data_IF_093034478221
#
_entry.id   IF_093034478221
#
_cell.length_a   1.000
_cell.length_b   1.000
_cell.length_c   1.000
_cell.angle_alpha   90.00
_cell.angle_beta   90.00
_cell.angle_gamma   90.00
#
_symmetry.space_group_name_H-M   'P 1'
#
loop_
_entity.id
_entity.type
_entity.pdbx_description
1 polymer ?
#
# COMPACT_ATOMS: atom_id res chain seq x y z
N UNK A 1 -37.25 8.64 -9.93
CA UNK A 1 -35.61 8.41 -9.55
C UNK A 1 -35.46 6.77 -8.83
N UNK A 2 -35.07 6.05 -9.64
CA UNK A 2 -33.77 6.10 -10.59
C UNK A 2 -33.25 4.86 -11.71
N UNK A 3 -33.85 4.89 -12.75
CA UNK A 3 -33.33 4.32 -13.45
C UNK A 3 -31.59 3.59 -14.33
N UNK A 4 -31.25 3.78 -13.21
CA UNK A 4 -29.58 3.23 -13.20
C UNK A 4 -29.42 1.56 -13.08
N UNK A 5 -30.60 0.35 -12.26
CA UNK A 5 -30.97 -0.53 -12.91
C UNK A 5 -30.05 -1.64 -13.87
N UNK A 6 -30.33 -1.09 -15.10
CA UNK A 6 -29.37 -2.04 -16.33
C UNK A 6 -28.36 -1.72 -16.41
N UNK A 7 -27.70 -0.70 -16.14
CA UNK A 7 -26.33 -0.31 -16.35
C UNK A 7 -25.37 -1.10 -15.53
N UNK A 8 -25.64 -1.08 -13.90
CA UNK A 8 -24.63 -2.15 -13.34
C UNK A 8 -24.79 -3.62 -13.42
N UNK A 9 -25.94 -3.85 -13.84
CA UNK A 9 -26.02 -5.01 -14.17
C UNK A 9 -25.35 -5.70 -15.08
N UNK A 10 -24.96 -5.20 -16.16
CA UNK A 10 -24.01 -4.95 -18.09
C UNK A 10 -22.92 -4.63 -17.34
N UNK A 11 -22.45 -3.92 -16.21
CA UNK A 11 -21.06 -4.21 -16.53
C UNK A 11 -20.53 -5.65 -15.13
N UNK A 12 -21.53 -5.97 -14.53
CA UNK A 12 -21.23 -6.77 -13.86
C UNK A 12 -21.21 -8.25 -14.80
N UNK A 13 -21.93 -8.36 -15.19
CA UNK A 13 -21.45 -9.10 -16.81
C UNK A 13 -20.42 -9.66 -17.95
N UNK A 14 -20.03 -7.69 -18.03
CA UNK A 14 -18.84 -7.69 -18.38
C UNK A 14 -17.70 -8.32 -17.51
N UNK A 15 -17.84 -8.30 -16.63
CA UNK A 15 -17.06 -8.02 -15.69
C UNK A 15 -16.07 -9.66 -15.69
N UNK A 16 -17.63 -10.40 -15.92
CA UNK A 16 -17.83 -11.82 -14.96
C UNK A 16 -16.81 -12.48 -16.93
N UNK A 17 -17.03 -12.12 -17.82
CA UNK A 17 -16.63 -12.53 -19.06
C UNK A 17 -15.09 -12.37 -19.26
N UNK A 18 -14.49 -11.39 -18.44
CA UNK A 18 -13.02 -11.21 -17.90
C UNK A 18 -12.38 -11.30 -16.59
N UNK A 19 -12.47 -12.28 -16.30
CA UNK A 19 -11.73 -12.16 -14.99
C UNK A 19 -10.09 -11.78 -14.31
N UNK A 20 -9.55 -12.52 -15.86
CA UNK A 20 -8.40 -11.77 -15.56
C UNK A 20 -8.11 -10.15 -15.62
N UNK A 21 -9.01 -9.35 -16.33
CA UNK A 21 -8.73 -8.07 -16.13
C UNK A 21 -9.06 -7.24 -14.89
N UNK A 22 -10.36 -8.10 -14.14
CA UNK A 22 -10.39 -7.89 -12.86
C UNK A 22 -8.78 -8.19 -12.03
N UNK A 23 -8.33 -9.62 -12.21
CA UNK A 23 -7.15 -9.40 -11.71
C UNK A 23 -6.06 -8.76 -12.05
N UNK A 24 -6.18 -8.70 -13.08
CA UNK A 24 -5.17 -7.63 -13.90
C UNK A 24 -4.93 -6.02 -13.12
N UNK A 25 -5.88 -5.30 -12.56
CA UNK A 25 -6.32 -4.51 -12.44
C UNK A 25 -5.87 -4.71 -10.53
N UNK A 26 -6.09 -5.58 -9.91
CA UNK A 26 -5.55 -5.39 -8.66
C UNK A 26 -4.26 -5.63 -8.36
N UNK A 27 -3.79 -6.79 -9.39
CA UNK A 27 -2.52 -7.26 -9.31
C UNK A 27 -1.28 -6.12 -9.57
N UNK A 28 -1.32 -5.47 -10.64
CA UNK A 28 -0.70 -4.43 -10.87
C UNK A 28 -0.27 -3.32 -10.18
N UNK A 29 -1.36 -3.02 -9.12
CA UNK A 29 -0.49 -1.75 -8.06
C UNK A 29 0.63 -2.81 -7.38
N UNK A 30 0.27 -3.38 -6.68
CA UNK A 30 1.17 -4.71 -5.97
C UNK A 30 2.55 -4.79 -6.67
N UNK A 31 2.64 -5.57 -7.87
CA UNK A 31 3.64 -5.80 -8.74
C UNK A 31 4.65 -4.10 -9.16
N UNK A 32 3.68 -3.21 -9.39
CA UNK A 32 4.69 -1.89 -9.34
C UNK A 32 5.40 -1.56 -7.69
N UNK A 33 4.44 -1.92 -6.79
CA UNK A 33 5.03 -1.36 -5.30
C UNK A 33 6.05 -2.46 -5.09
N UNK A 34 5.84 -3.82 -5.17
CA UNK A 34 7.36 -5.02 -5.42
C UNK A 34 8.43 -4.46 -6.28
N UNK A 35 8.24 -3.94 -7.54
CA UNK A 35 9.51 -3.41 -8.08
C UNK A 35 10.07 -2.29 -7.50
N UNK A 36 9.40 -1.32 -6.41
CA UNK A 36 10.19 -0.11 -5.73
C UNK A 36 10.68 -0.90 -4.96
N UNK A 37 10.86 -2.04 -4.47
CA UNK A 37 10.99 -2.66 -3.35
C UNK A 37 10.06 -2.10 -1.80
N UNK A 38 8.85 -1.91 -2.15
CA UNK A 38 8.40 -1.36 -0.66
C UNK A 38 7.60 -2.71 -0.37
N UNK A 39 7.91 -3.48 0.41
CA UNK A 39 7.56 -4.35 1.18
C UNK A 39 6.68 -4.14 2.68
N UNK A 40 5.44 -4.38 2.21
CA UNK A 40 4.31 -4.29 3.38
C UNK A 40 5.14 -4.57 4.85
N UNK A 41 5.21 -4.01 6.02
CA UNK A 41 5.12 -4.25 6.92
C UNK A 41 3.91 -5.26 7.75
N UNK A 42 4.71 -6.39 8.57
CA UNK A 42 3.93 -7.19 9.34
C UNK A 42 2.48 -6.24 9.72
N UNK A 43 2.47 -5.53 10.15
CA UNK A 43 1.43 -4.65 10.73
C UNK A 43 0.28 -3.96 9.92
N UNK A 44 0.71 -3.60 9.05
CA UNK A 44 -0.10 -3.11 7.87
C UNK A 44 -0.92 -4.76 7.20
N UNK A 45 0.20 -5.50 7.32
CA UNK A 45 -0.71 -6.96 6.14
C UNK A 45 -1.92 -7.19 7.64
N UNK A 46 -1.48 -7.07 8.96
CA UNK A 46 -2.76 -7.26 10.15
C UNK A 46 -3.57 -6.61 10.02
N UNK A 47 -3.14 -5.13 9.54
CA UNK A 47 -4.69 -3.79 9.66
C UNK A 47 -5.73 -4.27 8.09
N UNK A 48 -4.88 -5.18 6.87
CA UNK A 48 -5.69 -5.27 5.70
C UNK A 48 -6.40 -6.72 5.93
N UNK A 49 -6.08 -7.32 6.90
CA UNK A 49 -7.14 -8.19 7.09
C UNK A 49 -8.25 -7.82 8.11
N UNK A 50 -8.79 -7.22 8.18
CA UNK A 50 -10.22 -6.56 8.30
C UNK A 50 -10.58 -5.99 7.06
N UNK A 51 -10.43 -5.65 6.53
CA UNK A 51 -11.15 -5.58 5.39
C UNK A 51 -11.97 -6.63 4.35
N UNK A 52 -10.76 -7.26 4.46
CA UNK A 52 -10.77 -9.23 4.43
C UNK A 52 -11.83 -9.77 4.80
N UNK A 53 -11.55 -9.66 5.95
CA UNK A 53 -12.67 -10.45 7.21
C UNK A 53 -14.19 -10.35 7.14
N UNK A 54 -14.33 -8.79 7.35
CA UNK A 54 -15.33 -7.84 6.49
C UNK A 54 -16.21 -8.52 5.08
N UNK A 55 -15.20 -8.55 4.27
CA UNK A 55 -15.70 -9.18 2.93
C UNK A 55 -15.98 -10.22 2.69
N UNK A 56 -15.30 -11.49 3.40
CA UNK A 56 -15.91 -12.94 3.70
C UNK A 56 -17.15 -12.83 5.11
N UNK A 57 -17.27 -11.71 6.10
CA UNK A 57 -18.58 -11.66 6.54
C UNK A 57 -19.87 -11.24 5.52
N UNK A 58 -20.02 -10.96 4.36
CA UNK A 58 -21.36 -10.51 3.71
C UNK A 58 -21.53 -12.21 3.15
N UNK A 59 -20.83 -13.15 3.30
CA UNK A 59 -21.23 -14.52 2.96
C UNK A 59 -22.31 -14.88 4.33
N UNK A 60 -22.17 -14.26 5.35
CA UNK A 60 -23.30 -14.90 6.43
C UNK A 60 -24.40 -13.50 6.56
N UNK A 61 -23.96 -12.50 6.41
CA UNK A 61 -24.98 -10.89 5.99
C UNK A 61 -24.75 -10.22 5.45
N UNK A 62 -25.61 -10.40 4.05
CA UNK A 62 -25.49 -9.39 2.99
C UNK A 62 -25.83 -8.15 2.82
N UNK A 63 -26.42 -7.98 4.01
CA UNK A 63 -27.38 -6.43 4.34
C UNK A 63 -26.12 -5.51 4.80
N UNK A 64 -24.69 -6.27 5.07
CA UNK A 64 -23.45 -5.38 5.20
C UNK A 64 -23.05 -4.84 4.12
N UNK A 65 -22.90 -4.77 3.23
CA UNK A 65 -22.36 -4.19 2.02
C UNK A 65 -22.16 -2.98 2.18
N UNK A 66 -22.97 -1.92 2.64
CA UNK A 66 -22.48 -0.26 2.83
C UNK A 66 -21.01 -0.61 3.80
N UNK A 67 -21.34 -1.05 4.82
CA UNK A 67 -20.83 -1.01 5.92
C UNK A 67 -19.25 -1.50 5.27
N UNK A 68 -19.16 -2.63 4.40
CA UNK A 68 -18.00 -3.39 4.13
C UNK A 68 -17.11 -2.61 3.02
N UNK A 69 -17.88 -1.52 2.33
CA UNK A 69 -18.01 -0.82 1.06
C UNK A 69 -17.18 0.54 1.55
N UNK A 70 -18.01 0.99 2.77
CA UNK A 70 -17.29 2.34 3.65
C UNK A 70 -16.40 2.22 4.11
N UNK A 71 -15.65 0.81 4.60
CA UNK A 71 -14.48 0.81 5.17
C UNK A 71 -13.32 0.47 3.99
N UNK A 72 -13.93 0.00 2.57
CA UNK A 72 -12.50 -0.41 1.69
C UNK A 72 -12.71 1.04 1.32
N UNK A 73 -13.17 1.86 1.07
CA UNK A 73 -13.47 3.30 0.51
C UNK A 73 -12.56 4.24 1.75
N UNK A 74 -12.57 4.12 2.36
CA UNK A 74 -11.60 4.75 3.70
C UNK A 74 -10.90 4.09 3.52
N UNK A 75 -9.91 3.16 3.93
CA UNK A 75 -8.53 2.21 3.45
C UNK A 75 -7.97 2.72 2.08
N UNK A 76 -8.47 2.71 1.36
CA UNK A 76 -8.07 3.31 -0.20
C UNK A 76 -7.76 4.86 -0.31
N UNK A 77 -8.70 5.47 0.48
CA UNK A 77 -8.08 6.69 0.47
C UNK A 77 -7.10 6.87 1.59
N UNK A 78 -7.43 6.43 2.73
CA UNK A 78 -5.78 6.44 3.64
C UNK A 78 -4.34 6.21 3.11
N UNK A 79 -4.94 4.78 2.22
CA UNK A 79 -3.46 4.33 1.20
C UNK A 79 -3.01 5.47 -0.20
N UNK A 80 -4.05 6.12 -0.30
CA UNK A 80 -3.82 7.08 -1.41
C UNK A 80 -3.12 8.33 -1.09
N UNK A 81 -3.41 8.41 0.12
CA UNK A 81 -3.31 9.84 1.06
C UNK A 81 -1.32 9.68 1.28
N UNK A 82 -1.41 8.58 2.44
CA UNK A 82 -0.50 7.72 2.63
C UNK A 82 0.57 7.53 1.37
N UNK A 83 0.34 7.35 0.28
CA UNK A 83 1.14 6.67 -0.81
C UNK A 83 1.66 8.55 -1.56
N UNK A 84 1.13 9.34 -1.15
CA UNK A 84 1.35 10.79 -1.90
C UNK A 84 1.96 11.34 -0.73
N UNK A 85 2.02 11.25 0.30
CA UNK A 85 2.76 11.73 1.24
C UNK A 85 4.30 11.44 1.23
N UNK A 86 4.79 10.60 1.01
CA UNK A 86 5.96 9.62 1.21
C UNK A 86 7.00 10.03 0.37
N UNK A 87 8.17 10.53 0.90
CA UNK A 87 9.21 10.79 0.62
C UNK A 87 9.91 10.32 -0.70
N UNK A 88 10.67 10.65 -1.71
CA UNK A 88 10.88 9.77 -2.87
C UNK A 88 12.19 9.37 -2.67
N UNK A 89 12.74 8.48 -2.86
CA UNK A 89 14.16 7.66 -2.28
C UNK A 89 15.18 8.42 -2.86
N UNK A 90 15.14 8.90 -3.65
CA UNK A 90 16.25 10.44 -4.46
C UNK A 90 16.38 11.08 -3.46
N UNK A 91 15.60 11.71 -2.19
CA UNK A 91 15.71 12.51 -1.51
C UNK A 91 16.70 12.20 -0.11
N UNK A 92 16.84 11.05 -0.17
CA UNK A 92 17.16 10.60 0.91
C UNK A 92 19.21 10.42 0.57
N UNK A 93 20.13 10.79 1.46
CA UNK A 93 21.36 10.62 1.25
C UNK A 93 21.90 9.93 2.37
N UNK A 94 22.85 8.73 2.10
CA UNK A 94 23.22 7.34 2.64
C UNK A 94 24.64 8.00 2.91
N UNK A 95 25.84 8.90 3.95
CA UNK A 95 26.79 9.29 4.20
C UNK A 95 27.49 8.07 5.13
N UNK A 96 28.75 7.64 5.10
CA UNK A 96 29.17 6.35 5.93
C UNK A 96 30.16 7.29 6.78
N UNK A 97 30.12 7.41 7.67
CA UNK A 97 31.41 7.81 8.38
C UNK A 97 32.04 6.69 9.33
N UNK A 98 33.53 6.66 9.47
CA UNK A 98 34.64 6.00 9.58
C UNK A 98 35.12 6.45 9.86
N UNK A 99 35.89 6.46 11.31
CA UNK A 99 36.66 7.18 11.90
C UNK A 99 38.18 6.64 11.60
N UNK A 100 38.84 7.54 10.65
CA UNK A 100 40.40 6.88 10.25
C UNK A 100 41.16 5.95 11.21
N UNK A 101 40.82 4.41 11.58
CA UNK A 101 41.90 3.86 11.97
C UNK A 101 42.81 3.04 11.05
N UNK A 102 44.20 2.90 11.29
CA UNK A 102 45.11 2.29 10.55
C UNK A 102 45.79 0.98 10.98
N UNK A 103 44.71 0.22 11.21
CA UNK A 103 44.70 -0.60 11.82
C UNK A 103 43.92 -1.61 11.43
N UNK A 104 44.53 -2.68 10.73
CA UNK A 104 44.20 -4.14 9.99
C UNK A 104 43.57 -4.74 11.60
N UNK A 105 42.75 -5.50 11.07
CA UNK A 105 42.01 -6.30 12.01
C UNK A 105 41.60 -6.20 13.73
N UNK A 106 41.21 -4.93 13.35
CA UNK A 106 39.93 -4.65 15.02
C UNK A 106 38.55 -4.04 14.42
N UNK A 107 37.59 -4.43 15.62
CA UNK A 107 36.39 -4.09 15.02
C UNK A 107 36.14 -2.56 15.46
N UNK A 108 36.01 -1.81 14.59
CA UNK A 108 35.62 -0.03 14.36
C UNK A 108 34.23 -0.47 14.48
N UNK A 109 33.66 1.07 15.18
CA UNK A 109 32.53 1.66 14.84
C UNK A 109 31.92 2.09 13.56
N UNK A 110 31.31 1.55 13.32
CA UNK A 110 30.79 2.48 11.84
C UNK A 110 29.35 3.43 12.37
N UNK A 111 29.65 4.54 11.50
CA UNK A 111 28.32 5.77 12.04
C UNK A 111 27.78 6.06 10.38
N UNK A 112 26.43 5.78 10.48
CA UNK A 112 25.77 5.21 9.10
C UNK A 112 24.94 7.06 9.58
N UNK A 113 25.16 7.77 8.98
CA UNK A 113 24.29 9.22 8.86
C UNK A 113 22.89 8.84 7.45
N UNK A 114 21.86 9.14 7.93
CA UNK A 114 20.44 8.78 6.62
C UNK A 114 20.36 10.56 6.91
N UNK A 115 20.58 11.69 5.75
CA UNK A 115 20.33 12.62 6.08
C UNK A 115 18.77 12.85 4.82
N UNK A 116 17.83 12.89 5.27
CA UNK A 116 16.83 13.77 4.70
C UNK A 116 16.25 14.75 3.94
N UNK A 117 16.82 14.62 2.50
CA UNK A 117 16.15 16.13 2.07
C UNK A 117 15.30 16.41 1.17
N UNK A 118 14.05 15.62 1.81
CA UNK A 118 12.94 15.92 1.03
C UNK A 118 12.51 17.75 2.10
N UNK A 119 11.55 17.46 1.01
CA UNK A 119 10.65 18.99 1.38
C UNK A 119 9.70 18.47 2.51
N UNK A 120 9.01 17.47 2.66
CA UNK A 120 7.96 16.94 2.90
C UNK A 120 8.43 16.24 4.45
N UNK A 121 7.47 17.23 5.42
CA UNK A 121 7.80 17.04 7.16
C UNK A 121 7.06 16.45 7.73
N UNK A 122 6.01 15.47 7.07
CA UNK A 122 4.97 14.81 7.78
C UNK A 122 5.06 13.58 7.43
N UNK A 123 5.19 12.42 8.18
CA UNK A 123 4.52 10.73 7.66
C UNK A 123 3.05 11.38 8.51
N UNK A 124 2.37 10.20 8.36
CA UNK A 124 1.05 10.08 8.55
C UNK A 124 0.87 8.74 9.22
#
# INVERSE_FOLDING_TARGET
MTENGPQLVEIGAWLQTAPWLTLGLFVLPLFVLARKGIYPHLSILLLALVPAALTFGLLARPDWILVVATVDALALLAATADLFTLASRNSFTVSRAVERAASIDVAHSVTLQINNLSNRSRFL
#
